data_IF_337024023592
#
_entry.id   IF_337024023592
#
_cell.length_a   1.000
_cell.length_b   1.000
_cell.length_c   1.000
_cell.angle_alpha   90.00
_cell.angle_beta   90.00
_cell.angle_gamma   90.00
#
_symmetry.space_group_name_H-M   'P 1'
#
loop_
_entity.id
_entity.type
_entity.pdbx_description
1 polymer ?
#
# COMPACT_ATOMS: atom_id res chain seq x y z
N UNK A 1 -22.21 -0.36 -8.38
CA UNK A 1 -21.60 -1.19 -7.25
C UNK A 1 -20.95 -2.76 -7.55
N UNK A 2 -21.79 -3.29 -8.36
CA UNK A 2 -21.08 -4.36 -8.72
C UNK A 2 -19.55 -4.65 -8.86
N UNK A 3 -18.88 -3.85 -9.86
CA UNK A 3 -17.53 -3.52 -9.89
C UNK A 3 -17.00 -3.33 -8.82
N UNK A 4 -17.07 -2.59 -7.16
CA UNK A 4 -16.10 -2.35 -5.98
C UNK A 4 -16.60 -3.99 -5.58
N UNK A 5 -17.78 -4.19 -5.59
CA UNK A 5 -18.13 -5.67 -5.21
C UNK A 5 -16.97 -7.07 -5.22
N UNK A 6 -16.86 -6.97 -6.88
CA UNK A 6 -15.96 -7.45 -7.43
C UNK A 6 -14.36 -7.58 -7.27
N UNK A 7 -14.14 -6.11 -7.09
CA UNK A 7 -12.52 -5.50 -6.85
C UNK A 7 -12.52 -6.49 -5.31
N UNK A 8 -13.74 -6.00 -4.13
CA UNK A 8 -13.60 -6.63 -3.30
C UNK A 8 -12.88 -8.03 -3.03
N UNK A 9 -14.00 -8.68 -3.61
CA UNK A 9 -13.99 -10.27 -3.67
C UNK A 9 -12.41 -10.92 -4.01
N UNK A 10 -12.43 -10.28 -5.35
CA UNK A 10 -11.26 -10.52 -6.13
C UNK A 10 -9.79 -10.54 -5.55
N UNK A 11 -9.71 -9.35 -4.57
CA UNK A 11 -8.69 -8.96 -3.78
C UNK A 11 -8.20 -10.25 -2.37
N UNK A 12 -9.95 -10.42 -2.06
CA UNK A 12 -9.74 -10.92 -0.65
C UNK A 12 -9.35 -12.50 -1.19
N UNK A 13 -10.12 -13.10 -2.15
CA UNK A 13 -9.97 -14.28 -2.66
C UNK A 13 -8.37 -14.66 -2.85
N UNK A 14 -8.08 -13.81 -3.87
CA UNK A 14 -6.38 -13.66 -4.02
C UNK A 14 -5.68 -14.16 -3.34
N UNK A 15 -5.54 -12.81 -2.48
CA UNK A 15 -4.84 -13.05 -1.19
C UNK A 15 -5.08 -14.23 0.03
N UNK A 16 -6.90 -14.69 0.48
CA UNK A 16 -6.22 -15.79 1.04
C UNK A 16 -5.92 -17.05 0.54
N UNK A 17 -6.12 -17.16 -0.76
CA UNK A 17 -5.67 -18.81 -1.51
C UNK A 17 -3.82 -18.74 -1.50
N UNK A 18 -3.46 -17.47 -2.23
CA UNK A 18 -2.07 -16.96 -1.78
C UNK A 18 -1.39 -17.37 0.05
N UNK A 19 -1.55 -16.89 0.74
CA UNK A 19 -0.80 -16.79 1.61
C UNK A 19 -0.39 -17.87 2.37
N UNK A 20 -1.45 -18.70 2.45
CA UNK A 20 -0.50 -20.28 2.72
C UNK A 20 0.43 -21.02 1.69
N UNK A 21 0.14 -20.38 0.53
CA UNK A 21 1.28 -20.88 -0.42
C UNK A 21 2.76 -19.91 -0.29
N UNK A 22 2.53 -18.24 0.04
CA UNK A 22 3.44 -17.26 -0.02
C UNK A 22 4.24 -18.00 1.71
N UNK A 23 3.55 -18.43 2.94
CA UNK A 23 3.87 -19.08 4.12
C UNK A 23 4.99 -20.19 3.51
N UNK A 24 4.29 -21.01 2.90
CA UNK A 24 5.35 -22.50 2.26
C UNK A 24 6.63 -21.81 1.61
N UNK A 25 6.55 -21.06 0.97
CA UNK A 25 7.75 -20.07 0.10
C UNK A 25 8.64 -19.37 1.55
N UNK A 26 8.34 -18.87 1.93
CA UNK A 26 8.94 -17.62 3.16
C UNK A 26 9.89 -19.00 4.14
N UNK A 27 9.09 -20.47 4.33
CA UNK A 27 10.14 -21.28 5.13
C UNK A 27 10.97 -21.83 4.02
N UNK A 28 10.75 -21.75 2.78
CA UNK A 28 11.88 -22.47 1.94
C UNK A 28 12.86 -21.57 1.97
N UNK A 29 12.38 -20.18 1.81
CA UNK A 29 13.29 -19.25 1.22
C UNK A 29 14.25 -18.76 2.58
N UNK A 30 13.98 -18.80 3.62
CA UNK A 30 14.35 -18.78 5.23
C UNK A 30 14.04 -17.51 5.99
N UNK A 31 12.85 -16.80 4.94
CA UNK A 31 12.42 -15.57 5.84
C UNK A 31 11.53 -15.92 6.78
N UNK A 32 12.11 -16.11 7.69
CA UNK A 32 11.27 -16.66 9.04
C UNK A 32 11.76 -15.67 10.23
N UNK A 33 10.90 -15.18 11.04
CA UNK A 33 11.38 -14.77 12.47
C UNK A 33 11.77 -15.16 13.13
N UNK A 34 12.86 -15.81 13.78
CA UNK A 34 13.21 -16.05 14.76
C UNK A 34 12.99 -15.47 16.28
N UNK A 35 12.77 -16.92 17.30
CA UNK A 35 12.30 -15.92 18.61
C UNK A 35 13.79 -15.57 19.05
N UNK A 36 13.60 -14.33 19.78
CA UNK A 36 14.75 -13.73 21.00
C UNK A 36 13.76 -13.51 22.04
N UNK A 37 14.24 -12.74 23.02
CA UNK A 37 14.63 -12.86 24.25
C UNK A 37 12.78 -11.13 24.09
N UNK A 38 13.40 -10.38 23.70
CA UNK A 38 12.33 -9.51 23.06
C UNK A 38 11.27 -9.63 22.95
N UNK A 39 10.74 -11.14 22.09
CA UNK A 39 9.91 -11.40 21.34
C UNK A 39 8.90 -12.20 22.01
N UNK A 40 7.27 -11.88 21.69
CA UNK A 40 6.30 -12.18 22.71
C UNK A 40 5.77 -13.89 22.14
N UNK A 41 6.32 -14.29 20.81
CA UNK A 41 6.28 -15.58 20.02
C UNK A 41 7.28 -16.72 20.35
N UNK A 42 6.51 -17.61 20.96
CA UNK A 42 7.78 -19.03 20.76
C UNK A 42 8.38 -19.72 19.64
N UNK A 43 7.88 -19.43 18.49
CA UNK A 43 8.20 -20.31 17.62
C UNK A 43 8.84 -19.29 16.27
N UNK A 44 9.19 -20.39 15.27
CA UNK A 44 9.76 -19.90 13.98
C UNK A 44 8.15 -19.37 13.36
N UNK A 45 8.27 -18.24 13.20
CA UNK A 45 7.08 -17.40 12.05
C UNK A 45 7.39 -16.71 10.93
N UNK A 46 6.69 -17.54 9.75
CA UNK A 46 7.57 -17.14 8.29
C UNK A 46 6.65 -15.72 8.29
N UNK A 47 7.75 -14.27 7.60
CA UNK A 47 7.43 -13.17 7.17
C UNK A 47 7.49 -12.48 5.92
N UNK A 48 6.88 -13.07 5.41
CA UNK A 48 6.17 -12.48 3.61
C UNK A 48 4.78 -12.21 3.35
N UNK A 49 4.29 -11.86 4.13
CA UNK A 49 2.60 -11.83 4.19
C UNK A 49 2.16 -10.80 2.93
N UNK A 50 3.44 -9.84 3.67
CA UNK A 50 3.05 -8.51 2.33
C UNK A 50 3.11 -9.07 1.06
N UNK A 51 3.74 -10.32 0.56
CA UNK A 51 3.69 -11.01 -0.91
C UNK A 51 2.19 -11.24 -1.15
N UNK A 52 1.37 -11.47 -0.52
CA UNK A 52 0.18 -12.08 -0.91
C UNK A 52 -1.18 -11.18 -0.88
N UNK A 53 -0.66 -10.12 0.13
CA UNK A 53 -1.42 -8.70 0.19
C UNK A 53 -1.52 -7.63 -1.40
N UNK A 54 0.06 -8.07 -1.53
CA UNK A 54 0.37 -7.09 -2.80
C UNK A 54 0.40 -7.62 -4.09
N UNK A 55 0.31 -9.33 -4.31
CA UNK A 55 -0.85 -9.72 -5.34
C UNK A 55 -2.33 -10.01 -5.20
N UNK A 56 -3.14 -9.90 -4.28
CA UNK A 56 -4.51 -9.72 -4.09
C UNK A 56 -4.46 -8.30 -4.82
N UNK A 57 -4.15 -7.26 -4.18
CA UNK A 57 -4.27 -5.98 -4.41
C UNK A 57 -4.14 -5.44 -6.13
N UNK A 58 -3.06 -6.41 -6.44
CA UNK A 58 -2.41 -6.31 -7.71
C UNK A 58 -3.51 -6.87 -9.12
N UNK A 59 -3.87 -7.94 -8.86
CA UNK A 59 -4.68 -8.61 -9.65
C UNK A 59 -6.21 -7.94 -9.66
N UNK A 60 -6.54 -7.53 -8.57
CA UNK A 60 -7.88 -7.01 -8.24
C UNK A 60 -7.90 -5.52 -9.10
N UNK A 61 -6.89 -4.86 -8.84
CA UNK A 61 -6.44 -3.57 -9.24
C UNK A 61 -6.18 -3.68 -10.85
N UNK A 62 -5.87 -4.66 -11.44
CA UNK A 62 -5.72 -4.67 -12.81
C UNK A 62 -6.82 -5.15 -13.62
N UNK A 63 -7.68 -5.66 -13.03
CA UNK A 63 -8.88 -6.62 -13.40
C UNK A 63 -10.09 -5.38 -13.37
N UNK A 64 -9.71 -4.38 -12.72
CA UNK A 64 -11.19 -3.16 -12.60
C UNK A 64 -10.71 -1.78 -12.86
N UNK A 65 -9.32 -1.60 -12.35
CA UNK A 65 -9.09 -0.02 -12.55
C UNK A 65 -8.07 -0.06 -14.55
N UNK A 66 -7.84 -1.07 -14.26
CA UNK A 66 -6.33 -1.44 -15.47
C UNK A 66 -5.19 -0.41 -15.49
N UNK A 67 -4.21 -0.77 -16.59
CA UNK A 67 -3.21 0.15 -16.32
C UNK A 67 -3.84 1.44 -16.65
N UNK A 68 -3.94 2.50 -16.27
CA UNK A 68 -3.77 4.08 -16.22
C UNK A 68 -2.60 4.20 -16.00
N UNK A 69 -2.25 5.40 -16.44
CA UNK A 69 -0.61 6.40 -16.04
C UNK A 69 -0.26 5.99 -14.68
N UNK A 70 -1.20 6.57 -14.25
CA UNK A 70 -0.75 6.87 -12.71
C UNK A 70 -0.92 5.44 -11.78
N UNK A 71 -2.05 4.40 -12.22
CA UNK A 71 -1.72 2.98 -11.73
C UNK A 71 -0.34 2.80 -11.91
N UNK A 72 0.39 2.48 -13.16
CA UNK A 72 1.17 1.85 -13.34
C UNK A 72 2.62 2.58 -12.51
N UNK A 73 2.56 4.06 -12.72
CA UNK A 73 3.52 4.53 -11.66
C UNK A 73 3.58 4.27 -10.16
N UNK A 74 2.49 3.98 -9.79
CA UNK A 74 2.37 2.96 -8.25
C UNK A 74 2.59 1.99 -7.96
N UNK A 75 2.03 1.03 -8.83
CA UNK A 75 2.70 -0.23 -9.02
C UNK A 75 4.24 -0.71 -9.40
N UNK A 76 4.68 0.23 -10.24
CA UNK A 76 6.20 0.24 -10.34
C UNK A 76 7.00 0.38 -9.04
N UNK A 77 6.66 1.43 -8.27
CA UNK A 77 7.04 1.54 -7.16
C UNK A 77 6.64 0.44 -6.44
N UNK A 78 5.17 0.05 -6.01
CA UNK A 78 4.74 -1.04 -5.02
C UNK A 78 6.12 -2.20 -5.56
N UNK A 79 6.32 -2.58 -6.52
CA UNK A 79 6.81 -3.79 -7.20
C UNK A 79 8.31 -3.83 -6.90
N UNK A 80 8.90 -2.44 -6.78
CA UNK A 80 9.94 -2.58 -6.56
C UNK A 80 10.48 -2.24 -5.16
N UNK A 81 9.56 -1.78 -4.13
CA UNK A 81 9.32 -2.15 -2.91
C UNK A 81 9.22 -3.88 -2.35
N UNK A 82 8.27 -4.52 -2.90
CA UNK A 82 8.39 -5.50 -2.87
C UNK A 82 9.55 -6.54 -2.50
N UNK A 83 10.34 -5.90 -4.10
CA UNK A 83 11.90 -6.34 -3.69
C UNK A 83 12.38 -6.30 -2.68
N UNK A 84 12.67 -4.92 -2.61
CA UNK A 84 13.28 -4.42 -1.15
C UNK A 84 13.19 -5.03 -0.09
N UNK A 85 11.48 -5.58 0.54
CA UNK A 85 11.17 -5.84 1.62
C UNK A 85 11.58 -7.49 1.48
N UNK A 86 11.59 -8.12 0.11
CA UNK A 86 11.75 -9.54 0.34
C UNK A 86 13.17 -9.64 1.00
N UNK A 87 14.34 -8.54 0.29
CA UNK A 87 15.48 -9.02 0.38
C UNK A 87 15.82 -7.82 1.61
N UNK A 88 14.82 -7.16 2.94
CA UNK A 88 15.30 -7.72 3.96
C UNK A 88 14.70 -8.57 4.99
N UNK A 89 13.53 -9.15 4.40
CA UNK A 89 12.94 -10.20 5.02
C UNK A 89 13.82 -11.43 5.07
N UNK A 90 14.31 -11.77 4.02
CA UNK A 90 15.60 -12.56 3.98
C UNK A 90 17.17 -12.39 4.56
N UNK A 91 17.66 -11.21 4.31
CA UNK A 91 18.86 -10.90 4.54
C UNK A 91 19.17 -9.44 5.63
N UNK A 92 18.18 -9.26 6.37
CA UNK A 92 18.22 -8.27 6.79
C UNK A 92 19.32 -6.89 6.44
N UNK A 93 18.61 -6.40 5.60
CA UNK A 93 18.91 -4.74 4.72
C UNK A 93 19.60 -3.61 6.20
N UNK A 94 20.75 -3.03 5.68
CA UNK A 94 21.12 -2.12 6.67
C UNK A 94 20.22 -1.28 5.70
N UNK A 95 19.98 -0.19 7.39
CA UNK A 95 18.89 0.63 7.73
C UNK A 95 18.64 1.41 6.42
N UNK A 96 20.48 2.34 5.83
CA UNK A 96 20.76 2.75 4.87
C UNK A 96 19.99 2.55 3.48
N UNK A 97 20.50 1.35 3.36
CA UNK A 97 20.17 0.50 1.83
C UNK A 97 18.30 0.58 1.78
N UNK A 98 17.73 0.26 2.93
CA UNK A 98 16.65 -0.06 3.05
C UNK A 98 15.85 1.61 2.72
N UNK A 99 16.30 2.51 3.52
CA UNK A 99 15.87 4.07 3.16
C UNK A 99 16.43 4.28 1.51
N UNK A 100 17.37 4.37 1.14
CA UNK A 100 17.49 4.38 -0.18
C UNK A 100 16.49 3.72 -1.23
N UNK A 101 16.37 2.65 -1.16
CA UNK A 101 15.17 1.69 -1.78
C UNK A 101 13.68 2.48 -1.68
N UNK A 102 13.23 3.34 -0.32
CA UNK A 102 12.11 3.84 -0.04
C UNK A 102 12.13 4.84 -1.12
N UNK A 103 13.42 5.89 -1.31
CA UNK A 103 13.92 6.96 -1.38
C UNK A 103 13.28 6.83 -3.18
N UNK A 104 14.27 5.59 -4.18
CA UNK A 104 14.03 5.12 -5.73
C UNK A 104 12.38 5.07 -5.86
N UNK A 105 11.81 4.16 -4.94
CA UNK A 105 10.42 3.63 -5.02
C UNK A 105 9.59 4.82 -5.02
N UNK A 106 9.65 5.93 -4.08
CA UNK A 106 8.85 6.59 -4.09
C UNK A 106 9.18 8.03 -5.25
N UNK A 107 10.59 7.53 -5.29
CA UNK A 107 10.39 8.64 -6.96
C UNK A 107 10.08 8.41 -7.84
N UNK A 108 9.95 6.99 -8.32
CA UNK A 108 9.09 6.34 -9.12
C UNK A 108 8.13 7.02 -9.68
N UNK A 109 6.91 7.13 -9.19
CA UNK A 109 5.47 7.72 -9.67
C UNK A 109 5.51 9.28 -9.32
N UNK A 110 6.83 9.53 -8.48
CA UNK A 110 6.82 11.41 -8.45
C UNK A 110 7.45 12.40 -9.60
N UNK A 111 8.68 11.54 -9.79
CA UNK A 111 9.09 12.20 -11.14
C UNK A 111 8.99 11.65 -12.38
N UNK A 112 8.86 10.55 -12.29
CA UNK A 112 8.54 9.97 -13.93
C UNK A 112 6.57 9.99 -13.91
N UNK A 113 5.74 10.36 -13.34
CA UNK A 113 4.11 9.93 -13.35
C UNK A 113 3.96 11.61 -12.76
N UNK A 114 4.65 12.31 -12.20
CA UNK A 114 3.99 13.47 -11.96
C UNK A 114 3.08 13.42 -10.66
N UNK A 115 3.36 12.85 -9.46
CA UNK A 115 1.93 12.60 -8.74
C UNK A 115 2.68 13.22 -7.50
N UNK A 116 2.34 14.71 -7.26
CA UNK A 116 2.57 15.22 -6.52
C UNK A 116 1.59 16.19 -5.26
N UNK A 117 2.57 16.62 -4.48
CA UNK A 117 1.16 17.29 -3.88
C UNK A 117 1.53 18.91 -4.19
N UNK A 118 0.79 19.37 -5.51
CA UNK A 118 0.89 20.62 -5.47
C UNK A 118 0.46 21.84 -5.00
N UNK A 119 -0.37 21.17 -4.59
CA UNK A 119 -0.93 22.62 -3.21
C UNK A 119 -1.11 21.78 -2.20
N UNK A 120 -1.39 23.25 -1.31
CA UNK A 120 -1.73 22.65 0.37
C UNK A 120 -3.30 23.76 0.78
N UNK A 121 -4.28 23.74 1.39
CA UNK A 121 -4.64 24.20 1.76
C UNK A 121 -4.45 24.62 3.33
N UNK A 122 -4.32 26.01 3.54
CA UNK A 122 -4.58 26.67 4.93
C UNK A 122 -5.44 27.26 5.35
N UNK A 123 -6.03 27.16 6.32
CA UNK A 123 -7.54 27.39 6.89
C UNK A 123 -6.79 29.34 7.26
N UNK A 124 -7.16 29.80 6.98
CA UNK A 124 -8.01 31.41 6.52
C UNK A 124 -7.00 31.76 5.53
N UNK A 125 -6.04 31.23 4.96
CA UNK A 125 -5.21 31.62 3.64
C UNK A 125 -5.48 31.16 2.32
N UNK A 126 -6.15 30.21 2.38
CA UNK A 126 -6.74 29.75 1.06
C UNK A 126 -5.80 28.81 0.72
N UNK A 127 -5.52 28.15 -0.75
CA UNK A 127 -4.63 27.41 -1.32
C UNK A 127 -3.77 27.93 -1.46
N UNK A 128 -2.72 27.39 -1.21
CA UNK A 128 -0.88 27.89 -1.49
C UNK A 128 -0.65 26.64 -2.37
N UNK A 129 -0.24 26.90 -3.88
CA UNK A 129 0.31 25.96 -4.89
C UNK A 129 2.24 25.99 -4.89
N UNK A 130 2.76 24.96 -4.00
CA UNK A 130 3.94 24.81 -4.30
C UNK A 130 4.47 24.97 -5.75
N UNK A 131 6.02 25.34 -5.57
CA UNK A 131 6.78 25.25 -6.47
C UNK A 131 7.21 23.63 -6.72
N UNK A 132 7.65 23.06 -7.83
CA UNK A 132 8.15 22.09 -8.56
C UNK A 132 9.28 21.63 -7.35
N UNK A 133 10.40 22.28 -7.08
CA UNK A 133 11.42 22.44 -6.45
C UNK A 133 10.79 22.39 -4.55
N UNK A 134 10.14 22.74 -4.29
CA UNK A 134 9.29 22.20 -3.27
C UNK A 134 8.39 20.99 -2.84
N UNK A 135 7.30 20.94 -4.08
CA UNK A 135 6.61 19.85 -4.30
C UNK A 135 7.38 18.37 -4.08
N UNK A 136 8.18 18.02 -5.06
CA UNK A 136 8.67 16.92 -5.13
C UNK A 136 8.97 16.77 -4.16
N UNK A 137 10.41 17.24 -3.57
CA UNK A 137 10.95 16.86 -2.27
C UNK A 137 9.98 16.39 -1.29
N UNK A 138 8.70 17.82 -0.65
CA UNK A 138 7.82 17.17 0.40
C UNK A 138 7.13 15.77 -0.19
N UNK A 139 6.80 15.63 -1.49
CA UNK A 139 5.70 14.19 -1.75
C UNK A 139 6.70 13.08 -1.13
N UNK A 140 8.01 12.80 -1.38
CA UNK A 140 8.73 11.75 -1.50
C UNK A 140 9.20 12.03 0.34
N UNK A 141 9.31 12.96 0.68
CA UNK A 141 9.42 13.05 2.49
C UNK A 141 8.11 12.34 2.52
N UNK A 142 6.84 12.81 2.64
CA UNK A 142 5.64 12.46 2.87
C UNK A 142 5.40 10.56 2.52
N UNK A 143 5.76 10.00 1.42
CA UNK A 143 5.75 8.66 1.34
C UNK A 143 6.65 8.21 2.28
N UNK A 144 7.75 8.58 2.47
CA UNK A 144 8.70 7.76 2.64
C UNK A 144 7.90 7.62 4.51
N UNK A 145 7.80 8.84 4.86
CA UNK A 145 6.89 9.03 6.32
C UNK A 145 6.08 8.04 6.77
N UNK A 146 5.13 7.85 5.92
CA UNK A 146 4.18 6.88 5.32
C UNK A 146 4.54 5.53 5.57
N UNK A 147 5.45 5.06 4.57
CA UNK A 147 6.30 3.80 4.40
C UNK A 147 6.73 3.35 6.11
N UNK A 148 7.61 4.46 6.54
CA UNK A 148 8.10 3.87 7.86
C UNK A 148 7.48 3.76 8.88
N UNK A 149 5.99 4.98 9.05
CA UNK A 149 4.89 4.61 10.10
C UNK A 149 4.34 3.36 10.08
N UNK A 150 3.68 2.95 8.98
CA UNK A 150 3.59 1.42 9.12
C UNK A 150 4.35 0.61 9.42
N UNK A 151 5.28 0.56 9.05
CA UNK A 151 6.72 -0.25 9.33
C UNK A 151 6.58 -0.45 10.93
N UNK A 152 7.08 0.84 11.50
CA UNK A 152 6.89 0.89 12.88
C UNK A 152 5.87 0.08 13.52
N UNK A 153 4.75 0.28 13.07
CA UNK A 153 3.20 -0.55 13.29
C UNK A 153 3.09 -1.77 13.34
N UNK A 154 3.90 -2.23 12.40
CA UNK A 154 3.70 -4.06 11.91
C UNK A 154 4.65 -4.43 13.49
N UNK A 155 4.43 -4.29 14.61
CA UNK A 155 5.06 -4.54 15.95
C UNK A 155 4.39 -5.59 16.35
N UNK A 156 2.81 -5.90 16.04
CA UNK A 156 1.96 -6.97 16.98
C UNK A 156 1.20 -7.43 15.88
N UNK A 157 0.92 -8.89 15.79
CA UNK A 157 -0.18 -9.25 15.61
C UNK A 157 -1.30 -8.99 15.00
N UNK A 158 -1.60 -8.78 13.78
CA UNK A 158 -2.90 -8.20 13.04
C UNK A 158 -2.80 -6.42 13.39
N UNK A 159 -1.81 -6.04 14.03
CA UNK A 159 -2.12 -4.48 13.82
C UNK A 159 -1.95 -3.63 12.83
N UNK A 160 -1.26 -3.75 11.91
CA UNK A 160 -0.71 -3.51 10.98
C UNK A 160 -1.52 -3.71 9.38
N UNK A 161 -1.79 -4.56 9.54
CA UNK A 161 -2.85 -5.56 8.49
C UNK A 161 -4.30 -4.71 8.82
N UNK A 162 -4.83 -4.76 10.65
CA UNK A 162 -5.95 -4.19 10.95
C UNK A 162 -6.06 -2.78 10.90
N UNK A 163 -5.28 -1.83 11.17
CA UNK A 163 -5.31 -0.33 11.14
C UNK A 163 -5.24 0.37 9.22
N UNK A 164 -4.63 -0.94 8.34
CA UNK A 164 -4.59 -0.45 6.67
C UNK A 164 -5.83 -1.12 6.37
N UNK A 165 -6.20 -2.14 6.92
CA UNK A 165 -7.79 -1.81 6.53
C UNK A 165 -8.62 -1.01 7.32
N UNK A 166 -8.92 -0.54 8.00
CA UNK A 166 -10.14 0.66 9.02
C UNK A 166 -9.24 1.88 7.62
N UNK A 167 -8.00 2.21 7.61
CA UNK A 167 -7.51 3.50 6.80
C UNK A 167 -8.13 3.23 5.33
N UNK A 168 -7.97 2.12 4.45
CA UNK A 168 -8.65 1.65 3.83
C UNK A 168 -10.39 1.71 3.28
N UNK A 169 -10.96 1.39 4.04
CA UNK A 169 -12.37 1.53 4.21
C UNK A 169 -12.32 3.00 3.87
N UNK A 170 -11.78 4.12 5.00
CA UNK A 170 -12.31 5.65 5.49
C UNK A 170 -11.52 5.97 4.42
N UNK A 171 -10.59 6.11 3.67
CA UNK A 171 -10.18 6.62 2.02
C UNK A 171 -11.10 6.33 0.92
N UNK A 172 -11.46 5.30 1.38
CA UNK A 172 -12.30 4.52 -0.25
C UNK A 172 -14.07 4.90 0.20
N UNK A 173 -14.32 5.38 1.09
CA UNK A 173 -14.93 5.80 1.21
C UNK A 173 -15.10 7.15 1.19
N UNK A 174 -14.32 8.16 1.57
CA UNK A 174 -14.35 9.51 1.12
C UNK A 174 -13.52 9.75 0.04
N UNK A 175 -13.24 8.95 -0.78
CA UNK A 175 -12.50 8.87 -2.82
C UNK A 175 -14.12 8.57 -3.23
N UNK A 176 -14.76 7.68 -2.87
CA UNK A 176 -16.49 7.63 -3.48
C UNK A 176 -17.55 8.63 -3.07
N UNK A 177 -17.45 9.18 -2.01
CA UNK A 177 -18.53 10.24 -2.28
C UNK A 177 -17.72 11.78 -3.18
N UNK A 178 -16.05 11.86 -2.98
CA UNK A 178 -15.41 12.74 -3.85
C UNK A 178 -16.09 12.79 -5.68
N UNK A 179 -16.52 11.74 -5.99
CA UNK A 179 -16.68 11.07 -7.49
C UNK A 179 -15.09 10.58 -8.01
N UNK A 180 -13.99 10.28 -6.87
CA UNK A 180 -12.84 9.73 -7.51
C UNK A 180 -12.96 8.01 -7.53
N UNK A 181 -13.65 7.92 -8.28
CA UNK A 181 -14.02 6.56 -8.37
C UNK A 181 -12.72 5.34 -8.33
N UNK A 182 -11.26 5.50 -9.67
CA UNK A 182 -10.18 5.07 -9.14
C UNK A 182 -9.26 4.47 -7.99
N UNK A 183 -9.39 5.95 -7.04
CA UNK A 183 -9.05 5.35 -5.97
C UNK A 183 -10.02 5.03 -5.08
N UNK A 184 -11.00 4.59 -4.85
CA UNK A 184 -11.90 4.58 -4.75
C UNK A 184 -12.26 3.14 -4.44
N UNK A 185 -11.99 2.36 -5.54
CA UNK A 185 -11.67 0.80 -6.08
C UNK A 185 -10.29 0.34 -5.20
N UNK A 186 -9.53 1.36 -5.62
CA UNK A 186 -8.03 0.91 -5.52
C UNK A 186 -8.02 0.61 -3.50
N UNK A 187 -8.53 1.36 -2.92
CA UNK A 187 -8.19 1.34 -1.15
C UNK A 187 -9.89 0.05 -1.08
N UNK A 188 -10.64 -0.34 -2.10
CA UNK A 188 -11.56 -1.30 -1.99
C UNK A 188 -10.70 -2.24 -2.25
N UNK A 189 -9.82 -2.50 -3.15
CA UNK A 189 -8.86 -3.42 -3.18
C UNK A 189 -8.09 -4.16 -2.07
N UNK A 190 -7.53 -2.82 -1.44
CA UNK A 190 -6.62 -3.04 -0.49
C UNK A 190 -7.45 -3.34 0.86
N UNK A 191 -8.49 -3.16 0.50
CA UNK A 191 -9.35 -3.33 1.94
C UNK A 191 -9.73 -4.97 2.13
N UNK A 192 -10.27 -6.01 0.36
CA UNK A 192 -9.98 -6.80 0.42
C UNK A 192 -9.00 -7.89 0.88
N UNK A 193 -7.69 -7.68 0.53
CA UNK A 193 -6.56 -7.96 0.67
C UNK A 193 -5.84 -8.01 1.67
N UNK A 194 -6.19 -6.78 2.54
CA UNK A 194 -5.60 -7.33 4.13
C UNK A 194 -6.89 -7.85 4.71
N UNK A 195 -7.98 -7.61 5.22
CA UNK A 195 -9.09 -8.40 5.50
C UNK A 195 -8.37 -9.96 5.05
N UNK A 196 -8.38 -10.40 4.41
CA UNK A 196 -7.69 -11.67 3.92
C UNK A 196 -6.92 -12.15 4.57
N UNK A 197 -6.08 -11.15 4.87
CA UNK A 197 -4.49 -11.52 5.20
C UNK A 197 -4.53 -11.44 6.54
N UNK A 198 -5.58 -10.92 7.16
CA UNK A 198 -5.99 -11.09 8.70
C UNK A 198 -6.48 -12.30 9.39
N UNK A 199 -6.78 -13.05 8.44
CA UNK A 199 -7.29 -14.27 8.72
C UNK A 199 -5.77 -15.32 9.52
N UNK A 200 -5.24 -14.71 9.09
CA UNK A 200 -3.64 -15.72 8.97
C UNK A 200 -2.78 -15.26 9.91
N UNK A 201 -2.94 -13.71 9.98
CA UNK A 201 -1.88 -12.89 10.77
C UNK A 201 -2.56 -12.40 11.94
N UNK A 202 -3.77 -12.46 12.41
CA UNK A 202 -4.65 -12.20 14.11
C UNK A 202 -3.77 -13.03 14.55
N UNK A 203 -3.73 -12.67 16.08
CA UNK A 203 -3.39 -13.48 17.10
C UNK A 203 -3.96 -14.64 17.52
N UNK A 204 -3.57 -15.75 17.67
CA UNK A 204 -1.82 -16.05 17.68
C UNK A 204 -1.43 -16.19 15.98
N UNK A 205 -0.61 -15.31 15.43
CA UNK A 205 -0.30 -14.95 13.75
C UNK A 205 0.58 -16.38 13.40
N UNK A 206 -0.15 -16.97 12.14
CA UNK A 206 0.52 -17.94 11.52
C UNK A 206 1.65 -17.54 10.22
N UNK A 207 1.61 -16.37 10.30
CA UNK A 207 2.30 -15.73 9.05
C UNK A 207 2.80 -14.55 9.52
N UNK A 208 3.53 -13.47 9.52
CA UNK A 208 3.62 -12.01 9.87
C UNK A 208 4.07 -11.56 8.28
N UNK A 209 3.44 -10.19 8.23
CA UNK A 209 3.56 -9.30 6.76
C UNK A 209 5.10 -9.17 6.93
N UNK A 210 5.88 -8.68 7.56
CA UNK A 210 6.93 -8.52 7.11
C UNK A 210 7.24 -7.05 6.71
N UNK A 211 8.43 -7.10 6.25
CA UNK A 211 9.38 -5.56 5.47
C UNK A 211 8.69 -5.26 3.91
N UNK A 212 8.12 -6.85 3.64
CA UNK A 212 7.76 -6.70 2.06
C UNK A 212 6.33 -6.56 1.99
N UNK A 213 5.35 -6.76 3.17
CA UNK A 213 4.10 -5.90 3.81
C UNK A 213 3.89 -4.25 4.07
N UNK A 214 4.78 -4.19 5.34
CA UNK A 214 4.53 -3.40 5.66
C UNK A 214 5.18 -1.96 5.20
N UNK A 215 5.92 -2.01 4.11
CA UNK A 215 6.33 -1.01 3.10
C UNK A 215 5.80 -0.84 2.59
N UNK A 216 5.30 -1.63 1.57
CA UNK A 216 4.26 -1.86 0.18
C UNK A 216 3.08 -1.05 0.80
N UNK A 217 2.32 -1.09 1.78
CA UNK A 217 1.43 -0.69 2.52
C UNK A 217 1.49 0.30 2.67
N UNK A 218 2.08 1.13 3.68
CA UNK A 218 2.80 2.62 3.78
C UNK A 218 2.88 3.22 2.82
N UNK A 219 3.24 2.80 1.80
CA UNK A 219 3.31 3.41 0.22
C UNK A 219 1.96 3.36 -0.20
N UNK A 220 1.22 2.56 -0.69
CA UNK A 220 0.32 2.31 -1.72
C UNK A 220 -0.89 3.31 -0.52
N UNK A 221 -0.60 3.45 0.88
CA UNK A 221 -1.94 3.97 1.40
C UNK A 221 -1.53 6.06 1.54
N UNK A 222 0.11 6.54 1.11
CA UNK A 222 0.69 7.44 0.95
C UNK A 222 -0.09 7.81 -0.43
N UNK A 223 0.50 7.33 -1.15
CA UNK A 223 -0.31 7.85 -2.68
C UNK A 223 -1.35 8.06 -2.70
N UNK A 224 -2.66 7.45 -2.59
CA UNK A 224 -3.64 7.31 -2.17
C UNK A 224 -4.85 8.29 -1.15
N UNK A 225 -3.64 8.46 -0.08
CA UNK A 225 -3.32 10.10 -0.02
C UNK A 225 -3.53 11.06 -0.13
N UNK A 226 -2.43 11.27 -1.03
CA UNK A 226 -2.20 12.50 -1.90
C UNK A 226 -2.85 12.71 -3.01
N UNK A 227 -3.15 11.25 -3.38
CA UNK A 227 -4.35 11.48 -4.57
C UNK A 227 -5.93 11.90 -4.02
N UNK A 228 -6.36 11.62 -3.05
CA UNK A 228 -7.24 12.10 -1.96
C UNK A 228 -7.35 13.67 -1.90
N UNK A 229 -6.18 14.27 -1.49
CA UNK A 229 -5.73 15.28 -0.49
C UNK A 229 -5.37 16.54 -2.32
N UNK A 230 -5.22 16.03 -3.14
CA UNK A 230 -4.77 17.06 -4.19
C UNK A 230 -6.07 17.35 -5.33
N UNK A 231 -7.52 16.35 -4.69
CA UNK A 231 -8.48 16.29 -5.27
C UNK A 231 -9.28 17.61 -5.21
N UNK A 232 -9.30 18.44 -6.43
CA UNK A 232 -10.01 19.79 -6.32
C UNK A 232 -11.08 19.62 -7.47
N UNK A 233 -12.29 19.59 -7.23
CA UNK A 233 -13.38 19.43 -8.37
C UNK A 233 -13.39 20.88 -9.24
N UNK A 234 -12.73 22.21 -8.92
CA UNK A 234 -12.77 23.49 -9.37
C UNK A 234 -11.55 23.30 -10.69
N UNK A 235 -10.42 22.31 -10.55
CA UNK A 235 -9.69 22.33 -11.42
C UNK A 235 -9.27 20.73 -12.09
N UNK A 236 -10.39 19.78 -11.80
CA UNK A 236 -10.07 18.28 -12.06
C UNK A 236 -11.24 17.97 -11.87
N UNK A 237 -11.68 17.96 -13.54
CA UNK A 237 -12.69 17.89 -14.22
C UNK A 237 -13.36 16.37 -14.21
N UNK A 238 -14.17 16.18 -13.53
CA UNK A 238 -14.90 14.81 -13.32
C UNK A 238 -14.66 13.76 -14.83
N UNK A 239 -13.48 13.74 -15.83
CA UNK A 239 -13.07 12.59 -16.58
C UNK A 239 -12.32 11.75 -16.44
N UNK A 240 -11.71 11.93 -14.91
CA UNK A 240 -10.99 10.56 -14.96
C UNK A 240 -12.07 9.29 -14.72
N UNK A 241 -11.79 8.58 -15.74
CA UNK A 241 -12.58 7.33 -15.65
C UNK A 241 -13.75 7.25 -15.16
N UNK A 242 -14.95 7.30 -16.44
CA UNK A 242 -16.32 6.88 -16.16
C UNK A 242 -15.85 5.28 -16.71
N UNK A 243 -16.16 4.65 -15.36
CA UNK A 243 -16.45 3.24 -15.60
C UNK A 243 -17.19 2.47 -16.68
N UNK A 244 -16.70 2.37 -18.07
CA UNK A 244 -17.46 2.13 -19.42
C UNK A 244 -16.69 0.89 -19.44
N UNK A 245 -17.91 0.06 -18.01
CA UNK A 245 -18.09 -1.32 -18.13
C UNK A 245 -19.59 -1.77 -19.35
N UNK A 246 -18.70 -1.73 -20.66
CA UNK A 246 -19.63 -2.50 -21.76
C UNK A 246 -20.32 -3.37 -21.64
#
# INVERSE_FOLDING_TARGET
MFAYAFTFLTALVVTFVLTPVVKNLAIRIGAVDKPDARKVHHGLIPRLGGLAIYAGFMVSAVATIGFTYEMVGIMLGATFLIIVGIADDVVSLPPKVKLLGQIIAAAIPVVIFNINIDWIHIPRLGIIYLPEIISLPLTIFWIIGFINTVNLIDGLDGLAAGIATIASIAIALLAFQMGQWTAAAAMVAMTGACLAFLQYNFNPAKIFMGDTGSLTLGYVLSFLAIKYSQYNPDVTPYTEGAFVIA
#
